data_IF_166580431932
#
_entry.id   IF_166580431932
#
_cell.length_a   1.000
_cell.length_b   1.000
_cell.length_c   1.000
_cell.angle_alpha   90.00
_cell.angle_beta   90.00
_cell.angle_gamma   90.00
#
_symmetry.space_group_name_H-M   'P 1'
#
loop_
_entity.id
_entity.type
_entity.pdbx_description
1 polymer ?
#
# COMPACT_ATOMS: atom_id res chain seq x y z
N UNK A 1 4.99 47.48 -83.79
CA UNK A 1 4.27 47.22 -82.32
C UNK A 1 4.10 45.67 -82.51
N UNK A 2 5.21 44.83 -81.20
CA UNK A 2 5.35 43.30 -81.17
C UNK A 2 4.41 43.34 -79.62
N UNK A 3 3.44 42.64 -80.17
CA UNK A 3 2.40 41.59 -79.01
C UNK A 3 3.45 40.57 -77.81
N UNK A 4 3.79 40.36 -76.71
CA UNK A 4 4.55 39.94 -76.30
C UNK A 4 3.44 38.77 -75.76
N UNK A 5 3.70 37.61 -76.23
CA UNK A 5 2.78 36.53 -75.22
C UNK A 5 3.16 36.38 -74.01
N UNK A 6 1.93 36.34 -73.72
CA UNK A 6 1.39 35.42 -72.12
C UNK A 6 2.05 33.58 -71.79
N UNK A 7 3.21 34.03 -71.49
CA UNK A 7 4.11 32.47 -71.22
C UNK A 7 3.24 32.04 -69.66
N UNK A 8 2.43 31.19 -69.96
CA UNK A 8 2.36 29.89 -68.87
C UNK A 8 2.31 29.98 -67.26
N UNK A 9 1.52 30.78 -66.52
CA UNK A 9 1.83 30.88 -65.24
C UNK A 9 1.07 29.57 -64.42
N UNK A 10 0.95 28.60 -65.33
CA UNK A 10 0.67 27.54 -64.92
C UNK A 10 1.30 25.80 -64.53
N UNK A 11 2.42 26.64 -65.01
CA UNK A 11 3.56 25.12 -64.54
C UNK A 11 4.25 25.33 -63.63
N UNK A 12 4.00 26.58 -63.20
CA UNK A 12 5.06 26.71 -61.59
C UNK A 12 4.18 26.27 -60.71
N UNK A 13 3.09 26.13 -60.53
CA UNK A 13 2.35 25.70 -59.17
C UNK A 13 2.64 23.92 -59.21
N UNK A 14 3.13 23.34 -59.93
CA UNK A 14 2.90 21.93 -60.15
C UNK A 14 4.33 21.36 -59.48
N UNK A 15 5.23 22.56 -59.83
CA UNK A 15 6.44 21.95 -58.99
C UNK A 15 6.35 21.90 -57.72
N UNK A 16 5.48 23.05 -56.94
CA UNK A 16 5.34 23.75 -55.80
C UNK A 16 4.92 22.38 -54.44
N UNK A 17 4.27 21.91 -54.57
CA UNK A 17 3.28 20.54 -54.03
C UNK A 17 4.01 19.20 -54.42
N UNK A 18 4.82 18.94 -53.63
CA UNK A 18 5.19 17.21 -53.56
C UNK A 18 3.68 16.68 -53.12
N UNK A 19 3.34 16.26 -54.13
CA UNK A 19 1.91 14.73 -54.21
C UNK A 19 2.73 13.83 -53.19
N UNK A 20 2.28 14.19 -52.12
CA UNK A 20 2.47 13.13 -50.72
C UNK A 20 2.03 11.86 -51.35
N UNK A 21 3.30 10.83 -52.11
CA UNK A 21 2.89 9.36 -52.17
C UNK A 21 1.16 9.02 -50.99
N UNK A 22 0.29 8.12 -51.42
CA UNK A 22 -0.50 7.82 -50.57
C UNK A 22 0.27 6.63 -49.85
N UNK A 23 0.27 7.40 -48.65
CA UNK A 23 1.24 6.70 -47.13
C UNK A 23 0.27 4.99 -47.25
N UNK A 24 1.06 3.94 -47.89
CA UNK A 24 0.18 2.41 -47.98
C UNK A 24 -0.27 2.42 -46.31
N UNK A 25 -0.92 2.70 -45.93
CA UNK A 25 -2.38 2.66 -44.95
C UNK A 25 -2.28 0.77 -45.00
N UNK A 26 -1.38 -0.38 -44.35
CA UNK A 26 -1.25 -1.34 -44.04
C UNK A 26 -2.31 -1.93 -42.96
N UNK A 27 -4.02 -1.85 -43.37
CA UNK A 27 -4.63 -2.22 -42.33
C UNK A 27 -4.19 -3.39 -41.56
N UNK A 28 -4.66 -3.92 -40.55
CA UNK A 28 -4.82 -4.58 -39.22
C UNK A 28 -5.40 -5.89 -40.21
N UNK A 29 -4.77 -6.85 -39.96
CA UNK A 29 -5.68 -8.28 -40.58
C UNK A 29 -6.76 -8.96 -39.87
N UNK A 30 -7.56 -9.25 -39.39
CA UNK A 30 -9.12 -9.66 -38.46
C UNK A 30 -8.24 -10.57 -37.58
N UNK A 31 -7.27 -11.87 -37.89
CA UNK A 31 -6.15 -12.71 -37.34
C UNK A 31 -5.76 -11.44 -36.77
N UNK A 32 -4.52 -10.64 -36.74
CA UNK A 32 -3.90 -9.92 -36.23
C UNK A 32 -4.56 -9.28 -35.08
N UNK A 33 -6.07 -8.67 -35.09
CA UNK A 33 -6.71 -8.55 -34.18
C UNK A 33 -7.48 -8.71 -33.01
N UNK A 34 -7.31 -10.62 -33.77
CA UNK A 34 -8.15 -11.78 -32.68
C UNK A 34 -6.80 -12.04 -31.88
N UNK A 35 -5.40 -12.28 -31.95
CA UNK A 35 -4.49 -12.39 -31.47
C UNK A 35 -4.49 -11.35 -30.65
N UNK A 36 -4.24 -9.74 -31.29
CA UNK A 36 -4.24 -8.74 -30.34
C UNK A 36 -4.73 -8.88 -28.74
N UNK A 37 -6.36 -8.99 -28.86
CA UNK A 37 -6.87 -9.20 -28.01
C UNK A 37 -7.27 -10.24 -27.00
N UNK A 38 -6.42 -11.43 -27.41
CA UNK A 38 -6.19 -12.90 -27.11
C UNK A 38 -4.98 -12.67 -25.63
N UNK A 39 -3.53 -11.86 -26.58
CA UNK A 39 -3.12 -11.17 -25.47
C UNK A 39 -3.10 -11.02 -24.53
N UNK A 40 -4.17 -9.55 -25.04
CA UNK A 40 -4.78 -8.36 -23.84
C UNK A 40 -5.22 -9.10 -22.98
N UNK A 41 -5.65 -9.99 -22.99
CA UNK A 41 -6.91 -10.35 -22.18
C UNK A 41 -6.03 -11.77 -21.34
N UNK A 42 -5.01 -12.00 -21.74
CA UNK A 42 -4.22 -12.95 -20.48
C UNK A 42 -3.50 -11.90 -19.96
N UNK A 43 -2.81 -10.88 -20.78
CA UNK A 43 -2.24 -10.32 -19.63
C UNK A 43 -2.52 -9.71 -18.42
N UNK A 44 -4.15 -9.30 -18.72
CA UNK A 44 -5.21 -8.44 -17.82
C UNK A 44 -5.43 -9.93 -16.56
N UNK A 45 -5.67 -10.84 -17.20
CA UNK A 45 -6.20 -11.65 -15.82
C UNK A 45 -5.09 -11.98 -14.85
N UNK A 46 -3.08 -11.86 -15.49
CA UNK A 46 -2.71 -12.12 -15.38
C UNK A 46 -2.20 -10.82 -13.82
N UNK A 47 -2.16 -9.70 -14.53
CA UNK A 47 -2.14 -8.24 -13.78
C UNK A 47 -3.03 -8.54 -12.51
N UNK A 48 -4.15 -9.19 -12.50
CA UNK A 48 -5.32 -8.38 -11.36
C UNK A 48 -4.62 -10.13 -10.71
N UNK A 49 -4.24 -11.29 -10.80
CA UNK A 49 -3.26 -12.22 -9.75
C UNK A 49 -2.17 -11.67 -8.83
N UNK A 50 -1.86 -11.02 -9.79
CA UNK A 50 -0.15 -10.46 -9.35
C UNK A 50 -0.52 -9.18 -7.83
N UNK A 51 -1.60 -8.72 -8.21
CA UNK A 51 -2.27 -7.50 -7.13
C UNK A 51 -2.75 -8.08 -6.16
N UNK A 52 -3.57 -8.81 -5.98
CA UNK A 52 -4.03 -9.43 -5.04
C UNK A 52 -3.09 -10.65 -4.44
N UNK A 53 -1.94 -11.35 -4.76
CA UNK A 53 -0.91 -11.24 -3.88
C UNK A 53 0.11 -10.23 -3.31
N UNK A 54 0.02 -9.48 -3.47
CA UNK A 54 1.05 -8.13 -3.09
C UNK A 54 0.15 -7.65 -2.19
N UNK A 55 -0.92 -7.78 -2.05
CA UNK A 55 -1.92 -7.15 -0.58
C UNK A 55 -1.68 -8.58 0.54
N UNK A 56 -1.75 -9.71 -0.02
CA UNK A 56 -1.93 -10.70 0.68
C UNK A 56 -0.12 -10.92 1.35
N UNK A 57 1.01 -10.21 0.77
CA UNK A 57 2.06 -10.11 1.20
C UNK A 57 2.65 -9.19 2.06
N UNK A 58 2.09 -8.13 2.41
CA UNK A 58 1.65 -6.72 2.83
C UNK A 58 1.18 -7.55 4.32
N UNK A 59 0.40 -7.76 4.41
CA UNK A 59 -0.48 -8.16 5.45
C UNK A 59 0.12 -9.75 6.35
N UNK A 60 0.39 -10.70 5.87
CA UNK A 60 1.54 -11.55 6.21
C UNK A 60 3.06 -10.87 6.97
N UNK A 61 3.00 -9.75 6.08
CA UNK A 61 4.62 -9.21 6.85
C UNK A 61 4.37 -8.10 7.95
N UNK A 62 3.45 -7.49 7.85
CA UNK A 62 2.72 -6.68 9.07
C UNK A 62 2.19 -7.59 10.48
N UNK A 63 1.90 -9.20 9.96
CA UNK A 63 1.51 -9.85 10.89
C UNK A 63 2.67 -10.43 11.81
N UNK A 64 3.86 -10.78 10.59
CA UNK A 64 4.97 -10.94 11.14
C UNK A 64 5.95 -10.32 12.20
N UNK A 65 5.85 -9.19 11.63
CA UNK A 65 6.77 -7.88 12.76
C UNK A 65 5.67 -7.51 13.54
N UNK A 66 4.52 -7.88 13.76
CA UNK A 66 3.69 -7.44 14.65
C UNK A 66 3.79 -8.44 16.41
N UNK A 67 4.03 -9.78 15.99
CA UNK A 67 4.37 -10.98 16.85
C UNK A 67 5.65 -10.75 17.36
N UNK A 68 6.59 -10.29 16.51
CA UNK A 68 7.83 -9.90 16.60
C UNK A 68 8.44 -8.89 17.51
N UNK A 69 7.61 -7.91 17.58
CA UNK A 69 7.22 -6.81 18.63
C UNK A 69 6.80 -7.31 19.98
N UNK A 70 5.92 -8.23 19.67
CA UNK A 70 5.09 -8.35 20.82
C UNK A 70 5.95 -9.49 21.68
N UNK A 71 6.97 -10.05 20.77
CA UNK A 71 8.11 -11.35 21.71
C UNK A 71 8.90 -10.15 21.91
N UNK A 72 9.36 -9.36 21.63
CA UNK A 72 10.68 -8.60 22.07
C UNK A 72 9.86 -7.83 23.36
N UNK A 73 8.64 -7.34 23.38
CA UNK A 73 7.76 -6.34 24.49
C UNK A 73 7.72 -7.55 26.26
N UNK A 74 7.43 -9.01 25.63
CA UNK A 74 7.39 -10.17 26.55
C UNK A 74 8.74 -10.40 27.20
N UNK A 75 9.64 -10.78 26.20
CA UNK A 75 11.11 -10.84 26.34
C UNK A 75 11.58 -9.43 27.68
N UNK A 76 11.33 -7.73 27.27
CA UNK A 76 11.71 -7.00 28.59
C UNK A 76 10.60 -7.69 29.42
N UNK A 77 9.74 -7.84 29.41
CA UNK A 77 9.00 -8.15 31.13
C UNK A 77 9.27 -9.39 31.54
N UNK A 78 9.77 -10.52 30.70
CA UNK A 78 10.32 -11.20 31.52
C UNK A 78 11.86 -11.21 32.07
N UNK A 79 12.51 -10.19 31.72
CA UNK A 79 13.81 -10.22 32.45
C UNK A 79 13.99 -9.00 33.18
N UNK A 80 12.59 -8.00 32.66
CA UNK A 80 12.52 -6.87 34.18
C UNK A 80 11.20 -6.79 34.94
N UNK A 81 10.56 -7.60 34.78
CA UNK A 81 9.52 -7.91 35.68
C UNK A 81 8.87 -6.47 35.12
N UNK A 82 8.84 -5.81 34.62
CA UNK A 82 7.76 -4.51 34.21
C UNK A 82 7.51 -4.53 32.58
N UNK A 83 6.49 -4.31 31.82
CA UNK A 83 6.21 -3.74 30.72
C UNK A 83 7.17 -2.66 29.84
N UNK A 84 7.47 -2.37 29.12
CA UNK A 84 7.64 -1.41 28.69
C UNK A 84 6.86 -0.29 28.49
N UNK A 85 7.42 1.04 28.96
CA UNK A 85 6.81 2.08 29.04
C UNK A 85 6.29 2.47 27.51
N UNK A 86 4.58 3.46 27.40
CA UNK A 86 4.03 3.97 26.60
C UNK A 86 5.19 5.16 26.44
N UNK A 87 5.42 5.05 24.38
CA UNK A 87 5.78 5.80 24.06
C UNK A 87 5.17 6.66 22.81
N UNK A 88 4.07 7.13 23.28
CA UNK A 88 3.34 8.07 22.06
C UNK A 88 3.82 7.90 20.97
N UNK A 89 2.88 8.59 20.04
CA UNK A 89 3.32 8.86 18.68
C UNK A 89 4.26 8.32 18.03
N UNK A 90 4.25 6.87 18.04
CA UNK A 90 5.18 6.04 17.11
C UNK A 90 6.95 6.12 17.65
N UNK A 91 7.06 6.12 18.93
CA UNK A 91 8.52 6.20 19.12
C UNK A 91 8.48 4.97 19.87
N UNK A 92 9.61 4.11 19.06
CA UNK A 92 10.47 2.87 20.07
C UNK A 92 10.40 3.11 21.63
N UNK A 93 10.07 2.37 22.40
CA UNK A 93 10.17 2.54 24.26
C UNK A 93 11.57 2.13 24.33
N UNK A 94 12.34 3.10 25.35
CA UNK A 94 13.43 2.90 25.52
C UNK A 94 13.71 1.53 25.89
N UNK A 95 13.24 0.61 26.78
CA UNK A 95 13.60 -0.95 26.90
C UNK A 95 13.72 -1.74 25.71
N UNK A 96 13.15 -1.35 24.84
CA UNK A 96 12.83 -1.99 23.42
C UNK A 96 13.85 -1.76 22.80
N UNK A 97 14.54 -0.82 22.79
CA UNK A 97 16.02 -0.16 21.84
C UNK A 97 16.61 -1.70 21.93
N UNK A 98 17.38 -1.88 22.92
CA UNK A 98 18.61 -3.29 22.56
C UNK A 98 18.16 -4.28 21.48
N UNK A 99 16.77 -4.12 21.55
CA UNK A 99 16.66 -5.76 20.40
C UNK A 99 15.98 -5.41 19.17
N UNK A 100 16.02 -3.66 19.20
CA UNK A 100 15.07 -3.51 17.78
C UNK A 100 16.09 -2.28 17.18
N UNK A 101 15.63 -2.00 15.42
CA UNK A 101 16.22 -0.93 14.99
C UNK A 101 15.21 0.17 15.38
N UNK A 102 15.60 1.39 15.93
CA UNK A 102 14.75 2.45 15.88
C UNK A 102 13.98 2.85 14.83
N UNK A 103 14.21 2.46 13.37
CA UNK A 103 13.62 2.80 12.56
C UNK A 103 12.24 2.15 12.11
N UNK A 104 11.87 1.04 12.68
CA UNK A 104 10.94 0.46 12.62
C UNK A 104 9.30 0.48 13.03
N UNK A 105 9.70 1.81 14.16
CA UNK A 105 8.56 2.85 14.58
C UNK A 105 8.65 3.77 14.04
N UNK A 106 9.90 4.62 12.65
CA UNK A 106 9.57 5.61 12.54
C UNK A 106 8.91 5.20 10.90
N UNK A 107 8.89 4.35 10.30
CA UNK A 107 8.48 4.21 9.20
C UNK A 107 6.84 3.58 8.94
N UNK A 108 6.23 4.07 7.98
CA UNK A 108 5.55 3.35 7.61
C UNK A 108 5.32 2.06 6.98
N UNK A 109 4.62 1.16 7.67
CA UNK A 109 4.12 0.21 7.69
C UNK A 109 3.65 -0.37 6.15
N UNK A 110 3.95 -1.65 5.55
CA UNK A 110 3.59 -1.92 4.57
C UNK A 110 1.87 -1.76 3.99
N UNK A 111 0.95 -1.76 5.20
CA UNK A 111 -0.28 -0.74 5.46
C UNK A 111 -0.54 0.70 5.40
N UNK A 112 0.62 1.40 5.41
CA UNK A 112 0.50 2.62 6.15
C UNK A 112 0.53 3.07 6.56
N UNK A 113 0.00 2.16 7.95
CA UNK A 113 0.03 3.03 9.07
C UNK A 113 1.70 2.63 10.41
N UNK A 114 1.48 3.42 11.05
CA UNK A 114 2.64 3.34 12.07
C UNK A 114 2.40 2.51 12.92
N UNK A 115 4.18 1.65 13.08
CA UNK A 115 3.81 1.22 14.52
C UNK A 115 3.98 2.22 16.29
N UNK A 116 3.11 1.59 16.45
CA UNK A 116 2.65 2.28 18.36
C UNK A 116 2.71 1.25 19.49
N UNK A 117 3.72 1.65 20.57
CA UNK A 117 3.43 0.82 21.37
C UNK A 117 2.61 1.36 22.77
N UNK A 118 1.71 0.60 23.25
CA UNK A 118 0.82 1.18 23.99
C UNK A 118 0.69 0.02 25.40
N UNK A 119 1.72 0.80 25.98
CA UNK A 119 2.22 0.39 27.22
C UNK A 119 1.15 -0.02 28.71
N UNK A 120 1.72 0.15 30.10
CA UNK A 120 1.00 0.37 30.71
C UNK A 120 -0.20 1.45 31.47
N UNK A 121 0.80 2.51 30.79
CA UNK A 121 -0.16 4.22 30.97
C UNK A 121 -0.67 4.44 29.83
N UNK A 122 -0.83 3.63 28.94
CA UNK A 122 -1.34 4.53 27.95
C UNK A 122 -3.26 4.71 27.78
N UNK A 123 -3.13 5.75 27.17
CA UNK A 123 -5.06 6.39 27.43
C UNK A 123 -5.54 5.78 26.25
N UNK A 124 -5.04 4.87 25.43
CA UNK A 124 -6.04 4.62 24.05
C UNK A 124 -6.82 3.32 24.61
N UNK A 125 -6.52 2.62 25.17
CA UNK A 125 -7.25 1.11 25.47
C UNK A 125 -6.65 0.83 27.21
N UNK A 126 -7.07 -0.29 27.24
CA UNK A 126 -7.24 -1.09 28.56
C UNK A 126 -6.01 -2.50 28.10
N UNK A 127 -5.57 -2.51 27.12
CA UNK A 127 -4.89 -3.34 26.21
C UNK A 127 -3.64 -2.96 26.39
N UNK A 128 -2.28 -3.34 27.10
CA UNK A 128 -1.19 -3.64 26.81
C UNK A 128 -0.73 -4.04 25.45
N UNK A 129 0.22 -4.23 24.03
CA UNK A 129 0.58 -4.43 23.31
C UNK A 129 1.05 -3.47 22.04
N UNK A 130 1.44 -4.15 20.87
CA UNK A 130 1.65 -3.63 19.66
C UNK A 130 -0.11 -2.95 19.02
N UNK A 131 0.26 -1.74 18.41
CA UNK A 131 -0.50 -1.61 17.76
C UNK A 131 -0.06 -0.51 16.26
N UNK A 132 -1.05 -0.99 15.47
CA UNK A 132 -1.02 -0.08 13.94
C UNK A 132 -2.12 1.06 13.89
N UNK A 133 -0.93 2.38 14.29
CA UNK A 133 -2.08 3.34 14.10
C UNK A 133 -1.88 4.39 12.62
N UNK A 134 -3.21 4.38 12.51
CA UNK A 134 -3.60 5.20 11.54
C UNK A 134 -4.03 6.71 11.58
N UNK A 135 -4.03 8.06 11.09
CA UNK A 135 -4.25 8.98 10.91
C UNK A 135 -4.18 10.05 9.79
N UNK A 136 -5.08 10.09 9.17
CA UNK A 136 -6.81 9.86 9.80
C UNK A 136 -6.71 8.27 8.96
N UNK A 137 -7.64 7.37 9.48
CA UNK A 137 -8.20 6.48 9.02
C UNK A 137 -9.45 6.29 7.80
N UNK A 138 -9.10 5.42 6.82
CA UNK A 138 -10.11 5.08 5.88
C UNK A 138 -11.01 4.13 6.26
N UNK A 139 -11.61 4.08 4.90
CA UNK A 139 -12.79 2.87 5.21
C UNK A 139 -11.86 1.80 4.83
N UNK A 140 -10.46 1.88 3.87
CA UNK A 140 -10.01 0.70 3.36
C UNK A 140 -9.09 0.27 4.32
N UNK A 141 -8.66 1.45 5.24
CA UNK A 141 -8.11 0.77 6.03
C UNK A 141 -8.40 -0.29 7.21
N UNK A 142 -9.86 0.24 7.30
CA UNK A 142 -10.86 -1.18 8.10
C UNK A 142 -10.85 -2.09 7.41
N UNK A 143 -11.25 -2.11 6.37
CA UNK A 143 -11.17 -3.66 5.41
C UNK A 143 -9.64 -4.41 5.39
N UNK A 144 -8.55 -3.33 5.32
CA UNK A 144 -7.38 -3.99 5.80
C UNK A 144 -7.14 -4.71 6.99
N UNK A 145 -7.04 -4.24 7.72
CA UNK A 145 -7.08 -4.54 9.39
C UNK A 145 -8.19 -5.84 9.60
N UNK A 146 -9.55 -5.74 9.09
CA UNK A 146 -10.16 -6.83 9.18
C UNK A 146 -9.80 -7.85 9.04
N UNK A 147 -8.94 -7.74 7.28
CA UNK A 147 -8.05 -9.05 6.95
C UNK A 147 -6.67 -9.46 7.44
N UNK A 148 -6.29 -8.63 8.07
CA UNK A 148 -5.09 -8.76 8.75
C UNK A 148 -5.38 -9.74 10.56
N UNK A 149 -7.11 -9.10 11.06
CA UNK A 149 -7.37 -10.03 11.96
C UNK A 149 -7.72 -10.98 11.84
N UNK A 150 -8.30 -11.41 10.44
CA UNK A 150 -8.90 -12.82 10.39
C UNK A 150 -7.24 -13.82 10.62
N UNK A 151 -6.52 -13.18 10.00
CA UNK A 151 -4.97 -14.03 9.68
C UNK A 151 -4.53 -14.40 11.57
N UNK A 152 -4.49 -12.97 12.10
CA UNK A 152 -4.05 -13.17 14.08
C UNK A 152 -4.90 -13.61 14.54
N UNK A 153 -6.20 -13.11 14.59
CA UNK A 153 -7.23 -13.22 15.67
C UNK A 153 -8.73 -14.08 14.99
N UNK A 154 -9.86 -13.51 15.06
CA UNK A 154 -11.40 -13.54 15.13
C UNK A 154 -11.65 -13.29 13.35
N UNK A 155 -11.13 -12.21 13.37
CA UNK A 155 -11.53 -11.65 11.79
C UNK A 155 -12.60 -10.36 12.11
N UNK A 156 -12.70 -9.87 13.54
CA UNK A 156 -13.71 -8.74 14.41
C UNK A 156 -12.91 -7.46 15.10
N UNK A 157 -12.52 -6.51 14.55
CA UNK A 157 -12.11 -5.83 15.27
C UNK A 157 -12.75 -5.16 16.27
N UNK A 158 -13.76 -5.73 16.76
CA UNK A 158 -14.41 -5.12 18.31
C UNK A 158 -14.52 -6.43 19.31
N UNK A 159 -13.58 -7.03 18.94
CA UNK A 159 -13.61 -8.48 19.87
C UNK A 159 -12.39 -9.46 19.97
N UNK A 160 -11.98 -9.90 20.81
CA UNK A 160 -11.07 -10.94 20.41
C UNK A 160 -9.78 -10.50 21.13
N UNK A 161 -8.29 -10.82 21.24
CA UNK A 161 -7.43 -10.29 21.27
C UNK A 161 -7.01 -9.39 20.90
N UNK A 162 -7.49 -8.88 19.67
CA UNK A 162 -7.11 -7.81 18.60
C UNK A 162 -8.06 -7.21 18.91
N UNK A 163 -8.13 -5.86 18.98
CA UNK A 163 -9.06 -4.68 19.00
C UNK A 163 -8.47 -3.08 17.96
N UNK A 164 -9.52 -3.14 17.39
CA UNK A 164 -9.56 -1.64 16.80
C UNK A 164 -10.03 -0.86 17.94
N UNK A 165 -9.46 0.47 18.06
CA UNK A 165 -9.84 1.43 19.36
C UNK A 165 -9.75 2.49 18.36
N UNK A 166 -10.41 3.53 18.62
CA UNK A 166 -10.78 4.86 18.08
C UNK A 166 -10.26 5.67 19.23
N UNK A 167 -9.62 6.78 18.49
CA UNK A 167 -8.81 7.45 20.21
C UNK A 167 -8.22 8.73 19.31
N UNK A 168 -8.70 10.21 19.67
CA UNK A 168 -8.45 11.46 19.43
C UNK A 168 -8.08 12.00 17.69
N UNK A 169 -8.93 10.93 16.86
CA UNK A 169 -9.40 11.10 15.53
C UNK A 169 -8.02 10.10 14.42
N UNK A 170 -7.71 8.84 15.60
CA UNK A 170 -6.72 8.05 14.91
C UNK A 170 -7.58 7.27 15.12
N UNK A 171 -7.59 5.62 14.19
CA UNK A 171 -8.14 4.29 14.60
C UNK A 171 -6.18 3.69 14.86
N UNK A 172 -6.30 3.03 16.50
CA UNK A 172 -5.14 1.83 16.28
C UNK A 172 -6.16 0.74 16.49
N UNK A 173 -5.49 -0.41 15.79
CA UNK A 173 -5.58 -1.89 15.80
C UNK A 173 -4.49 -1.98 16.96
N UNK A 174 -4.74 -2.61 18.11
CA UNK A 174 -4.31 -3.33 19.28
C UNK A 174 -4.11 -4.56 19.23
N UNK A 175 -2.56 -5.27 18.93
CA UNK A 175 -2.45 -6.33 19.05
C UNK A 175 -1.97 -7.10 20.32
N UNK A 176 -2.73 -7.27 21.57
CA UNK A 176 -2.73 -7.35 22.68
C UNK A 176 -1.44 -8.68 23.66
N UNK A 177 -0.99 -8.05 24.33
CA UNK A 177 -0.34 -9.18 24.72
C UNK A 177 -0.83 -9.54 26.50
N UNK A 178 -1.29 -8.86 26.61
CA UNK A 178 -1.83 -8.23 28.56
C UNK A 178 -2.75 -7.56 28.40
N UNK A 179 -3.77 -7.33 29.69
CA UNK A 179 -4.35 -6.38 29.30
C UNK A 179 -3.98 -5.20 31.33
N UNK A 180 -4.27 -4.46 31.27
CA UNK A 180 -4.37 -3.65 32.35
C UNK A 180 -4.71 -4.24 33.64
N UNK A 181 -4.37 -4.48 35.13
CA UNK A 181 -5.15 -4.30 36.06
C UNK A 181 -5.96 -3.01 36.40
#
# INVERSE_FOLDING_TARGET
MRMQRGRDIWNDWVLKYPVHAPRNRRGFTLVELVVYIAIVAIMAISLFRVLGQSEKAKIVSVAKTARLLNDVASTVYATTGTWPRDAHNSILPTEMKPYLSNNIFANDTPLKGRWDWNGPTNDVSNLIGISLRFNPPSTADQQLLTKLDTLIDDGNLATGSCKGVNYNGSLFYVISVATKN
#
